data_IF_268301187713
#
_entry.id   IF_268301187713
#
_cell.length_a   1.000
_cell.length_b   1.000
_cell.length_c   1.000
_cell.angle_alpha   90.00
_cell.angle_beta   90.00
_cell.angle_gamma   90.00
#
_symmetry.space_group_name_H-M   'P 1'
#
loop_
_entity.id
_entity.type
_entity.pdbx_description
1 polymer ?
#
# COMPACT_ATOMS: atom_id res chain seq x y z
N UNK A 1 -15.87 -16.29 -18.72
CA UNK A 1 -15.97 -14.89 -18.13
C UNK A 1 -14.53 -14.80 -17.25
N UNK A 2 -13.82 -13.79 -17.27
CA UNK A 2 -12.41 -13.02 -16.22
C UNK A 2 -12.67 -11.79 -15.82
N UNK A 3 -12.63 -11.80 -14.54
CA UNK A 3 -12.87 -10.33 -13.52
C UNK A 3 -11.69 -10.34 -13.36
N UNK A 4 -10.98 -9.41 -13.17
CA UNK A 4 -9.63 -8.80 -12.98
C UNK A 4 -10.42 -7.43 -11.29
N UNK A 5 -9.52 -8.10 -10.53
CA UNK A 5 -9.38 -7.34 -9.37
C UNK A 5 -10.52 -7.68 -8.41
N UNK A 6 -11.15 -8.91 -8.70
CA UNK A 6 -12.20 -9.74 -7.90
C UNK A 6 -12.24 -9.52 -6.77
N UNK A 7 -11.22 -9.52 -5.76
CA UNK A 7 -10.99 -9.12 -4.25
C UNK A 7 -11.67 -8.09 -3.91
N UNK A 8 -12.07 -6.81 -4.98
CA UNK A 8 -12.74 -6.02 -4.90
C UNK A 8 -14.72 -5.40 -5.31
N UNK A 9 -14.64 -6.23 -5.38
CA UNK A 9 -15.82 -6.47 -6.11
C UNK A 9 -17.04 -7.06 -5.35
N UNK A 10 -17.92 -6.69 -4.57
CA UNK A 10 -19.00 -7.38 -3.53
C UNK A 10 -19.77 -8.58 -4.57
N UNK A 11 -19.97 -9.80 -3.66
CA UNK A 11 -20.55 -11.08 -4.60
C UNK A 11 -21.92 -10.45 -5.35
N UNK A 12 -22.67 -9.30 -4.86
CA UNK A 12 -23.76 -9.40 -5.82
C UNK A 12 -23.61 -8.80 -6.91
N UNK A 13 -22.87 -7.79 -6.81
CA UNK A 13 -21.86 -7.17 -8.43
C UNK A 13 -21.82 -8.25 -9.22
N UNK A 14 -21.33 -9.60 -8.90
CA UNK A 14 -20.96 -10.54 -9.95
C UNK A 14 -22.40 -11.44 -10.55
N UNK A 15 -23.18 -11.47 -9.55
CA UNK A 15 -24.38 -12.50 -9.62
C UNK A 15 -25.18 -12.18 -10.77
N UNK A 16 -24.76 -11.13 -11.08
CA UNK A 16 -26.26 -10.50 -12.76
C UNK A 16 -25.29 -11.07 -13.80
N UNK A 17 -23.83 -11.36 -13.51
CA UNK A 17 -22.74 -11.49 -14.47
C UNK A 17 -22.66 -13.11 -14.74
N UNK A 18 -22.38 -13.90 -13.82
CA UNK A 18 -22.55 -15.63 -13.58
C UNK A 18 -23.78 -15.45 -13.70
N UNK A 19 -24.87 -15.23 -13.42
CA UNK A 19 -26.49 -16.05 -13.69
C UNK A 19 -27.08 -15.46 -15.02
N UNK A 20 -25.85 -14.95 -15.85
CA UNK A 20 -26.92 -14.39 -17.12
C UNK A 20 -27.01 -15.93 -17.63
N UNK A 21 -28.16 -15.67 -18.73
CA UNK A 21 -29.15 -17.28 -19.23
C UNK A 21 -29.49 -16.31 -20.80
N UNK A 22 -29.43 -17.31 -21.81
CA UNK A 22 -29.57 -16.98 -22.87
C UNK A 22 -30.57 -18.43 -23.79
N UNK A 23 -31.64 -17.92 -23.85
CA UNK A 23 -32.15 -19.53 -24.42
C UNK A 23 -32.59 -20.23 -23.02
N UNK A 24 -32.71 -20.11 -22.34
CA UNK A 24 -32.31 -21.12 -20.96
C UNK A 24 -31.33 -21.69 -20.50
N UNK A 25 -30.22 -21.38 -21.55
CA UNK A 25 -28.82 -21.78 -21.18
C UNK A 25 -27.96 -20.80 -20.36
N UNK A 26 -27.37 -21.51 -19.52
CA UNK A 26 -26.28 -20.44 -18.89
C UNK A 26 -25.16 -19.49 -19.70
N UNK A 27 -25.35 -18.56 -20.05
CA UNK A 27 -24.01 -17.67 -21.28
C UNK A 27 -22.59 -17.93 -20.94
N UNK A 28 -22.45 -18.63 -19.46
CA UNK A 28 -20.85 -18.62 -18.95
C UNK A 28 -20.78 -20.22 -18.84
N UNK A 29 -19.84 -20.87 -19.12
CA UNK A 29 -19.88 -21.62 -19.12
C UNK A 29 -18.42 -21.95 -18.32
N UNK A 30 -17.40 -21.24 -17.60
CA UNK A 30 -16.28 -21.10 -17.02
C UNK A 30 -16.08 -19.08 -17.07
N UNK A 31 -15.75 -19.24 -15.33
CA UNK A 31 -14.95 -17.83 -15.10
C UNK A 31 -13.87 -18.23 -14.32
N UNK A 32 -13.02 -17.34 -14.38
CA UNK A 32 -11.87 -16.77 -13.77
C UNK A 32 -11.83 -15.68 -13.12
N UNK A 33 -11.56 -15.45 -11.89
CA UNK A 33 -11.46 -14.43 -10.82
C UNK A 33 -10.50 -14.58 -10.63
N UNK A 34 -9.42 -12.98 -10.74
CA UNK A 34 -8.36 -12.25 -10.57
C UNK A 34 -8.23 -11.57 -9.45
N UNK A 35 -7.55 -12.07 -8.05
CA UNK A 35 -7.91 -10.78 -7.02
C UNK A 35 -6.32 -11.08 -5.95
N UNK A 36 -6.54 -10.27 -4.82
CA UNK A 36 -5.86 -10.40 -3.94
C UNK A 36 -6.38 -9.79 -2.53
N UNK A 37 -6.79 -10.98 -2.05
CA UNK A 37 -7.73 -10.73 -0.70
C UNK A 37 -6.88 -9.72 0.43
N UNK A 38 -5.81 -9.95 0.68
CA UNK A 38 -4.67 -9.49 1.00
C UNK A 38 -4.48 -7.75 1.03
N UNK A 39 -5.22 -7.86 -0.08
CA UNK A 39 -5.08 -6.07 -0.72
C UNK A 39 -6.42 -5.17 -0.29
N UNK A 40 -6.84 -4.08 -0.63
CA UNK A 40 -7.97 -3.63 0.43
C UNK A 40 -9.16 -3.90 -0.20
N UNK A 41 -10.40 -4.70 0.41
CA UNK A 41 -11.40 -5.10 -0.33
C UNK A 41 -12.33 -4.35 -1.31
N UNK A 42 -13.28 -4.55 -1.70
CA UNK A 42 -14.72 -3.76 -2.04
C UNK A 42 -14.38 -2.49 -0.71
N UNK A 43 -15.71 -1.46 -1.21
CA UNK A 43 -16.12 -0.63 -0.22
C UNK A 43 -17.26 -1.04 0.07
N UNK A 44 -17.84 -0.59 1.78
CA UNK A 44 -18.69 -1.32 2.08
C UNK A 44 -18.90 -0.20 2.90
N UNK A 45 -20.78 -0.10 2.54
CA UNK A 45 -21.16 1.15 3.49
C UNK A 45 -21.65 0.63 4.94
N UNK A 46 -22.22 -0.54 4.60
CA UNK A 46 -22.90 -1.40 5.48
C UNK A 46 -22.28 -1.65 7.09
N UNK A 47 -22.29 -1.60 8.44
CA UNK A 47 -21.79 -1.77 9.37
C UNK A 47 -21.66 -3.13 9.25
N UNK A 48 -20.85 -3.77 10.41
CA UNK A 48 -20.42 -4.89 10.49
C UNK A 48 -21.12 -5.98 10.79
N UNK A 49 -21.90 -5.52 12.10
CA UNK A 49 -23.15 -6.64 12.46
C UNK A 49 -24.67 -6.50 11.88
N UNK A 50 -24.62 -5.82 10.98
CA UNK A 50 -25.80 -5.56 9.85
C UNK A 50 -25.02 -6.77 9.12
N UNK A 51 -23.67 -7.23 8.51
CA UNK A 51 -23.47 -7.71 7.32
C UNK A 51 -23.69 -9.45 7.99
N UNK A 52 -23.75 -9.60 9.09
CA UNK A 52 -23.30 -10.95 9.52
C UNK A 52 -24.47 -11.73 9.21
N UNK A 53 -24.11 -13.10 8.41
CA UNK A 53 -25.16 -13.74 8.17
C UNK A 53 -25.10 -15.02 8.94
N UNK A 54 -26.51 -15.02 9.34
CA UNK A 54 -26.78 -16.18 10.28
C UNK A 54 -27.69 -17.52 10.18
N UNK A 55 -27.61 -17.36 8.94
CA UNK A 55 -28.67 -18.45 7.91
C UNK A 55 -27.50 -19.77 8.27
N UNK A 56 -28.08 -20.80 8.71
CA UNK A 56 -27.00 -22.21 8.92
C UNK A 56 -26.38 -22.71 6.98
N UNK A 57 -27.61 -22.57 6.40
CA UNK A 57 -27.65 -22.75 4.64
C UNK A 57 -26.82 -22.00 4.13
N UNK A 58 -26.68 -20.80 4.36
CA UNK A 58 -25.39 -20.00 3.92
C UNK A 58 -23.95 -20.14 4.41
N UNK A 59 -24.11 -20.15 5.52
CA UNK A 59 -22.71 -20.69 6.12
C UNK A 59 -22.12 -21.83 5.93
N UNK A 60 -23.22 -22.80 5.14
CA UNK A 60 -22.09 -24.04 4.50
C UNK A 60 -21.22 -23.99 3.66
N UNK A 61 -21.69 -22.77 2.75
CA UNK A 61 -21.01 -22.16 1.41
C UNK A 61 -20.33 -20.95 2.08
N UNK A 62 -19.76 -20.91 3.27
CA UNK A 62 -19.06 -19.81 3.52
C UNK A 62 -19.30 -18.55 3.28
N UNK A 63 -20.68 -18.65 2.90
CA UNK A 63 -21.17 -16.85 3.04
C UNK A 63 -21.32 -16.63 4.92
N UNK A 64 -20.54 -16.45 4.97
CA UNK A 64 -20.27 -15.81 6.54
C UNK A 64 -20.59 -14.01 6.96
N UNK A 65 -20.08 -13.39 6.13
CA UNK A 65 -20.28 -11.68 6.05
C UNK A 65 -20.56 -11.51 4.57
N UNK A 66 -21.51 -10.08 4.42
CA UNK A 66 -22.15 -10.09 3.12
C UNK A 66 -20.97 -9.28 2.37
N UNK A 67 -20.31 -8.52 3.57
CA UNK A 67 -18.83 -7.42 3.04
C UNK A 67 -17.67 -7.91 2.07
N UNK A 68 -17.52 -9.54 2.34
CA UNK A 68 -16.98 -10.32 1.92
C UNK A 68 -16.87 -10.52 0.16
N UNK A 69 -16.23 -10.65 -0.85
CA UNK A 69 -16.20 -10.33 -1.86
C UNK A 69 -15.80 -11.83 -2.20
N UNK A 70 -17.14 -12.62 -3.68
CA UNK A 70 -16.90 -13.76 -3.86
C UNK A 70 -15.78 -14.53 -4.25
N UNK A 71 -14.72 -13.44 -4.62
CA UNK A 71 -13.61 -14.06 -4.43
C UNK A 71 -12.85 -15.03 -3.15
N UNK A 72 -13.08 -14.01 -2.44
CA UNK A 72 -12.49 -14.66 -0.92
C UNK A 72 -13.42 -15.20 -0.08
N UNK A 73 -14.48 -15.52 -0.58
CA UNK A 73 -15.25 -16.63 -0.14
C UNK A 73 -15.08 -17.72 -0.78
N UNK A 74 -14.71 -17.59 -2.32
CA UNK A 74 -14.37 -19.05 -2.96
C UNK A 74 -12.69 -19.41 -2.12
N UNK A 75 -12.20 -18.86 -1.76
CA UNK A 75 -10.52 -18.90 -1.17
C UNK A 75 -10.91 -19.78 0.05
N UNK A 76 -11.87 -19.20 0.61
CA UNK A 76 -12.04 -19.95 2.16
C UNK A 76 -13.15 -20.94 2.21
N UNK A 77 -13.80 -21.14 0.92
CA UNK A 77 -14.03 -22.82 0.85
C UNK A 77 -13.35 -23.89 0.67
N UNK A 78 -12.80 -23.38 -0.65
CA UNK A 78 -11.46 -24.68 -1.07
C UNK A 78 -10.53 -24.63 -0.07
N UNK A 79 -10.26 -23.94 0.44
CA UNK A 79 -9.14 -23.87 1.74
C UNK A 79 -9.86 -24.72 3.02
N UNK A 80 -10.99 -24.62 3.64
CA UNK A 80 -11.74 -25.27 4.23
C UNK A 80 -11.98 -26.43 4.31
N UNK A 81 -12.02 -27.07 2.51
CA UNK A 81 -12.37 -28.17 2.18
C UNK A 81 -10.85 -28.83 2.04
N UNK A 82 -9.73 -28.50 1.98
CA UNK A 82 -8.40 -28.63 1.69
C UNK A 82 -8.18 -29.02 0.21
N UNK A 83 -9.26 -28.24 -0.79
CA UNK A 83 -8.94 -28.07 -2.22
C UNK A 83 -7.76 -27.37 -2.47
N UNK A 84 -7.09 -27.81 -3.64
CA UNK A 84 -5.90 -26.78 -4.35
C UNK A 84 -6.62 -26.62 -5.57
N UNK A 85 -7.53 -27.48 -6.60
CA UNK A 85 -7.41 -27.68 -7.93
C UNK A 85 -8.32 -26.22 -8.70
N UNK A 86 -8.56 -25.48 -7.88
CA UNK A 86 -9.13 -24.56 -8.23
C UNK A 86 -8.75 -23.24 -7.91
N UNK A 87 -7.41 -23.21 -7.07
CA UNK A 87 -6.69 -21.56 -6.68
C UNK A 87 -5.26 -22.08 -8.08
N UNK A 88 -4.96 -21.19 -8.25
CA UNK A 88 -4.09 -20.74 -9.23
C UNK A 88 -2.99 -19.59 -8.14
N UNK A 89 -2.01 -19.92 -7.97
CA UNK A 89 -1.12 -18.95 -7.22
C UNK A 89 -0.39 -18.56 -8.10
N UNK A 90 -0.27 -16.70 -8.08
CA UNK A 90 1.06 -16.17 -9.26
C UNK A 90 1.78 -15.47 -8.04
N UNK A 91 3.14 -16.39 -8.21
CA UNK A 91 4.16 -16.14 -7.22
C UNK A 91 5.59 -15.23 -7.62
N UNK A 92 5.35 -14.85 -9.11
CA UNK A 92 6.31 -13.81 -9.49
C UNK A 92 6.00 -12.40 -9.62
N UNK A 93 6.57 -11.77 -8.88
CA UNK A 93 6.32 -9.99 -8.89
C UNK A 93 6.74 -9.30 -9.45
N UNK A 94 6.38 -8.30 -10.78
CA UNK A 94 7.25 -7.61 -11.40
C UNK A 94 7.76 -6.39 -11.09
N UNK A 95 6.85 -5.59 -9.80
CA UNK A 95 7.06 -4.23 -9.24
C UNK A 95 8.08 -3.87 -8.47
N UNK A 96 7.89 -4.48 -7.28
CA UNK A 96 9.03 -4.31 -6.04
C UNK A 96 10.86 -5.01 -6.44
N UNK A 97 11.63 -3.89 -6.23
CA UNK A 97 12.94 -4.46 -6.11
C UNK A 97 12.96 -5.44 -4.67
N UNK A 98 13.95 -6.72 -5.17
CA UNK A 98 13.64 -7.34 -3.70
C UNK A 98 14.01 -7.05 -2.03
N UNK A 99 14.48 -6.03 -1.72
CA UNK A 99 14.88 -5.37 -0.65
C UNK A 99 13.64 -4.25 -0.25
N UNK A 100 12.11 -4.37 -1.34
CA UNK A 100 11.05 -3.69 -0.75
C UNK A 100 10.79 -4.36 -0.40
N UNK A 101 10.44 -6.05 -1.30
CA UNK A 101 9.30 -6.78 -1.22
C UNK A 101 9.91 -7.60 0.04
N UNK A 102 10.37 -7.63 0.76
CA UNK A 102 11.07 -8.35 1.87
C UNK A 102 10.07 -8.70 2.81
N UNK A 103 10.07 -7.07 3.68
CA UNK A 103 8.83 -7.27 4.44
C UNK A 103 7.77 -7.50 4.22
N UNK A 104 6.75 -6.89 2.91
CA UNK A 104 5.34 -7.80 2.62
C UNK A 104 5.68 -9.38 2.59
N UNK A 105 6.67 -9.22 2.18
CA UNK A 105 6.59 -11.37 1.89
C UNK A 105 6.72 -11.68 3.43
N UNK A 106 7.53 -11.17 3.87
CA UNK A 106 7.58 -12.14 5.34
C UNK A 106 6.88 -12.10 6.45
N UNK A 107 5.99 -10.62 5.79
CA UNK A 107 4.68 -10.38 7.10
C UNK A 107 3.39 -10.61 6.36
N UNK A 108 3.00 -10.78 4.70
CA UNK A 108 1.98 -10.83 4.64
C UNK A 108 1.74 -11.95 3.06
N UNK A 109 2.46 -12.22 2.35
CA UNK A 109 2.79 -13.37 1.42
C UNK A 109 3.98 -14.29 1.41
N UNK A 110 4.54 -14.90 3.10
CA UNK A 110 5.47 -15.78 3.46
C UNK A 110 4.45 -17.12 2.89
N UNK A 111 3.15 -17.60 2.63
CA UNK A 111 2.68 -18.71 2.28
C UNK A 111 2.83 -19.07 0.70
N UNK A 112 2.62 -17.43 -0.08
CA UNK A 112 2.57 -17.55 -1.26
C UNK A 112 4.18 -17.30 -1.46
N UNK A 113 4.75 -17.29 -0.76
CA UNK A 113 6.76 -16.55 -1.53
C UNK A 113 6.68 -16.18 -2.49
N UNK A 114 6.48 -14.69 -2.09
CA UNK A 114 6.77 -13.73 -3.53
C UNK A 114 8.17 -13.86 -4.13
N UNK A 115 8.26 -14.17 -5.53
CA UNK A 115 9.45 -14.03 -5.56
C UNK A 115 10.11 -12.96 -6.80
N UNK A 116 11.23 -12.07 -7.18
CA UNK A 116 10.81 -11.05 -8.16
C UNK A 116 11.15 -11.85 -9.47
N UNK A 117 10.50 -11.26 -10.44
CA UNK A 117 10.87 -11.21 -11.94
C UNK A 117 12.15 -10.56 -11.84
N UNK A 118 13.46 -11.01 -12.62
CA UNK A 118 14.01 -10.06 -13.00
C UNK A 118 14.42 -9.30 -13.79
N UNK A 119 13.81 -8.23 -13.74
CA UNK A 119 13.13 -7.01 -14.60
C UNK A 119 14.25 -5.85 -14.50
N UNK A 120 15.01 -4.83 -15.13
CA UNK A 120 16.16 -4.56 -14.79
C UNK A 120 15.89 -3.40 -13.31
N UNK A 121 14.64 -2.65 -13.20
CA UNK A 121 14.68 -1.81 -11.57
C UNK A 121 14.65 -2.79 -10.92
N UNK A 122 14.67 -4.69 -10.85
CA UNK A 122 14.79 -4.99 -10.04
C UNK A 122 15.99 -5.99 -10.11
N UNK A 123 16.87 -5.53 -10.63
CA UNK A 123 18.45 -5.77 -10.86
C UNK A 123 19.65 -4.72 -10.36
N UNK A 124 18.64 -3.68 -10.63
CA UNK A 124 19.71 -2.05 -10.16
C UNK A 124 19.82 -2.50 -9.12
N UNK A 125 21.40 -1.86 -8.98
CA UNK A 125 22.21 -1.87 -7.41
C UNK A 125 21.89 -0.68 -7.03
N UNK A 126 22.18 0.83 -8.26
CA UNK A 126 21.85 2.03 -7.58
C UNK A 126 20.12 2.80 -7.95
N UNK A 127 19.75 3.72 -6.81
CA UNK A 127 18.49 4.02 -6.93
C UNK A 127 18.37 5.04 -7.98
N UNK A 128 19.54 5.79 -7.94
CA UNK A 128 19.37 6.62 -9.12
C UNK A 128 20.67 6.83 -9.86
N UNK A 129 20.28 5.95 -10.88
CA UNK A 129 21.30 6.07 -12.06
C UNK A 129 21.87 7.27 -13.20
N UNK A 130 21.03 8.77 -12.67
CA UNK A 130 21.41 9.55 -13.46
C UNK A 130 22.79 10.42 -12.48
N UNK A 131 22.87 10.16 -11.35
CA UNK A 131 24.21 10.79 -10.79
C UNK A 131 25.08 10.42 -11.08
N UNK A 132 26.05 11.23 -11.53
CA UNK A 132 27.29 10.93 -11.92
C UNK A 132 28.24 10.96 -10.89
N UNK A 133 29.23 9.77 -10.86
CA UNK A 133 30.27 9.55 -9.52
C UNK A 133 30.78 11.41 -9.26
N UNK A 134 31.67 12.15 -10.29
CA UNK A 134 31.88 13.00 -9.72
C UNK A 134 30.89 14.16 -8.80
N UNK A 135 29.70 13.91 -8.90
CA UNK A 135 28.44 14.73 -8.56
C UNK A 135 28.37 14.07 -6.89
N UNK A 136 28.36 12.98 -6.96
CA UNK A 136 28.35 12.17 -5.60
C UNK A 136 28.83 12.74 -4.25
N UNK A 137 30.12 13.39 -4.50
CA UNK A 137 31.58 13.79 -3.22
C UNK A 137 30.62 15.20 -3.21
N UNK A 138 29.16 15.87 -3.41
CA UNK A 138 29.13 17.28 -3.27
C UNK A 138 27.17 16.91 -2.68
N UNK A 139 26.86 16.05 -2.62
CA UNK A 139 25.25 15.73 -1.87
C UNK A 139 25.87 16.30 -0.64
N UNK A 140 24.50 16.73 -0.23
CA UNK A 140 23.68 16.74 1.33
C UNK A 140 24.24 15.61 1.68
N UNK A 141 23.89 15.62 2.97
CA UNK A 141 23.91 14.39 3.68
C UNK A 141 22.80 13.37 3.94
N UNK A 142 21.76 13.70 3.30
CA UNK A 142 19.84 13.82 2.84
C UNK A 142 20.28 12.94 1.68
N UNK A 143 21.01 13.46 0.65
CA UNK A 143 21.26 13.23 -0.61
C UNK A 143 21.78 11.84 -0.40
N UNK A 144 23.32 11.69 0.68
CA UNK A 144 23.78 10.21 0.30
C UNK A 144 22.96 9.19 0.95
N UNK A 145 21.99 9.37 1.68
CA UNK A 145 21.11 8.33 2.73
C UNK A 145 20.33 7.93 1.76
N UNK A 146 19.64 8.95 0.71
CA UNK A 146 18.66 7.97 0.10
C UNK A 146 19.35 7.61 -0.98
N UNK A 147 20.74 7.69 -1.80
CA UNK A 147 21.02 6.84 -2.77
C UNK A 147 21.71 5.56 -2.50
N UNK A 148 22.02 5.35 -0.79
CA UNK A 148 22.42 4.39 -0.53
C UNK A 148 20.90 3.25 -0.08
N UNK A 149 20.37 3.61 0.60
CA UNK A 149 19.13 2.88 1.23
C UNK A 149 17.75 2.58 0.52
N UNK A 150 17.52 1.53 0.10
CA UNK A 150 15.85 1.85 -0.33
C UNK A 150 14.64 1.74 0.30
N UNK A 151 15.00 1.50 1.66
CA UNK A 151 14.06 1.28 2.64
C UNK A 151 14.43 2.61 4.13
N UNK A 152 13.65 3.86 4.11
CA UNK A 152 13.72 4.42 5.13
C UNK A 152 12.63 5.08 5.97
N UNK A 153 13.32 5.17 7.55
CA UNK A 153 12.63 6.00 8.13
C UNK A 153 12.95 7.32 8.66
N UNK A 154 11.79 7.83 8.60
CA UNK A 154 12.27 9.38 9.14
C UNK A 154 11.09 10.11 10.70
N UNK A 155 11.52 9.53 11.59
CA UNK A 155 10.62 10.18 12.66
C UNK A 155 10.31 11.41 12.79
N UNK A 156 8.58 11.54 13.17
CA UNK A 156 8.20 12.75 13.55
C UNK A 156 7.87 13.03 14.55
N UNK A 157 7.88 14.13 14.85
CA UNK A 157 6.99 14.21 16.98
C UNK A 157 5.67 14.86 16.40
N UNK A 158 4.58 15.20 17.91
CA UNK A 158 3.51 15.31 17.46
C UNK A 158 3.67 16.93 17.19
N UNK A 159 3.04 17.31 16.36
CA UNK A 159 2.94 18.86 16.20
C UNK A 159 1.37 18.88 16.14
N UNK A 160 0.85 19.43 17.70
CA UNK A 160 -0.58 20.16 18.09
C UNK A 160 -0.53 21.58 17.43
N UNK A 161 -1.01 22.27 16.86
CA UNK A 161 -1.27 23.69 16.54
C UNK A 161 -2.45 23.89 16.43
N UNK A 162 -2.65 24.55 18.08
CA UNK A 162 -4.27 25.18 18.28
C UNK A 162 -4.98 25.83 17.49
N UNK A 163 -6.03 25.09 17.38
CA UNK A 163 -7.18 25.32 15.93
C UNK A 163 -6.93 24.51 15.42
N UNK A 164 -5.84 23.59 14.66
CA UNK A 164 -5.26 22.48 13.69
C UNK A 164 -6.44 21.42 13.70
N UNK A 165 -6.49 21.04 12.27
CA UNK A 165 -7.12 19.64 12.72
C UNK A 165 -5.57 18.33 12.82
N UNK A 166 -6.75 17.76 13.85
CA UNK A 166 -5.75 16.55 14.40
C UNK A 166 -5.56 15.51 13.17
N UNK A 167 -6.22 15.55 11.93
CA UNK A 167 -5.60 14.65 10.89
C UNK A 167 -4.27 15.46 10.00
N UNK A 168 -3.12 16.29 10.43
CA UNK A 168 -2.56 17.20 10.29
C UNK A 168 -1.18 17.06 10.74
N UNK A 169 -0.19 16.74 10.30
CA UNK A 169 1.46 17.00 11.18
C UNK A 169 1.97 17.73 9.87
N UNK A 170 2.10 18.35 10.15
CA UNK A 170 3.31 19.84 10.12
C UNK A 170 4.44 19.39 9.84
N UNK A 171 5.15 18.57 11.02
CA UNK A 171 6.30 18.07 10.67
C UNK A 171 6.14 16.83 9.81
N UNK A 172 6.24 16.24 9.71
CA UNK A 172 5.74 15.46 8.77
C UNK A 172 5.33 16.06 7.12
N UNK A 173 4.81 16.94 6.85
CA UNK A 173 4.57 17.62 5.60
C UNK A 173 5.94 18.45 5.34
N UNK A 174 6.55 18.88 6.20
CA UNK A 174 7.60 19.40 5.89
C UNK A 174 8.81 18.67 5.82
N UNK A 175 8.94 17.55 6.54
CA UNK A 175 9.80 16.19 6.12
C UNK A 175 9.18 15.50 4.49
N UNK A 176 8.65 15.73 4.40
CA UNK A 176 8.01 14.69 3.25
C UNK A 176 8.26 16.02 1.96
N UNK A 177 8.33 17.92 2.09
CA UNK A 177 8.67 18.36 1.50
C UNK A 177 10.36 18.52 0.68
N UNK A 178 11.11 18.25 2.02
CA UNK A 178 12.22 18.58 2.23
C UNK A 178 12.80 16.88 0.84
N UNK A 179 12.44 15.76 1.47
CA UNK A 179 12.66 14.54 0.82
C UNK A 179 11.98 14.36 -0.93
N UNK A 180 11.44 15.27 -1.41
CA UNK A 180 10.54 15.96 -2.38
C UNK A 180 11.72 16.57 -3.00
N UNK A 181 11.96 17.53 -2.60
CA UNK A 181 13.51 17.85 -2.97
C UNK A 181 14.24 17.43 -3.36
N UNK A 182 14.86 17.12 -2.44
CA UNK A 182 16.37 16.43 -2.63
C UNK A 182 15.94 14.95 -3.81
N UNK A 183 15.01 14.43 -3.71
CA UNK A 183 14.61 12.96 -4.56
C UNK A 183 14.67 13.68 -6.09
N UNK A 184 14.12 15.27 -6.69
CA UNK A 184 14.16 15.91 -7.30
C UNK A 184 15.24 16.05 -8.06
N UNK A 185 15.97 16.63 -7.43
CA UNK A 185 17.36 16.95 -7.61
C UNK A 185 18.33 15.79 -8.06
N UNK A 186 18.21 14.68 -7.00
CA UNK A 186 19.12 13.16 -7.20
C UNK A 186 18.19 12.59 -8.82
N UNK A 187 17.37 13.21 -9.29
CA UNK A 187 16.54 12.28 -10.43
C UNK A 187 17.22 12.81 -11.64
N UNK A 188 17.46 14.87 -11.62
CA UNK A 188 17.59 15.85 -12.42
C UNK A 188 16.85 15.55 -13.78
N UNK A 189 17.17 14.97 -14.21
CA UNK A 189 16.72 15.76 -15.97
C UNK A 189 15.92 14.26 -16.16
N UNK A 190 16.09 12.92 -15.18
CA UNK A 190 15.40 11.73 -15.67
C UNK A 190 13.84 12.19 -14.83
N UNK A 191 13.64 13.52 -13.94
CA UNK A 191 12.79 13.58 -13.13
C UNK A 191 10.92 13.42 -14.39
N UNK A 192 10.42 12.63 -13.80
CA UNK A 192 8.97 12.40 -14.19
C UNK A 192 7.78 12.26 -13.03
N UNK A 193 7.26 13.35 -13.12
CA UNK A 193 6.17 13.85 -11.56
C UNK A 193 5.15 12.43 -11.79
N UNK A 194 4.94 12.05 -12.60
CA UNK A 194 3.68 10.96 -13.38
C UNK A 194 4.65 9.60 -12.54
N UNK A 195 5.86 9.37 -12.61
CA UNK A 195 6.65 8.23 -12.44
C UNK A 195 7.43 7.88 -11.50
N UNK A 196 8.17 9.14 -11.04
CA UNK A 196 9.28 9.18 -9.84
C UNK A 196 8.67 8.67 -8.69
N UNK A 197 7.98 9.62 -8.57
CA UNK A 197 7.08 9.51 -6.83
C UNK A 197 6.05 9.79 -6.74
N UNK A 198 5.44 9.05 -5.64
CA UNK A 198 4.40 9.78 -4.95
C UNK A 198 4.18 9.30 -3.70
N UNK A 199 3.22 10.47 -2.70
CA UNK A 199 3.22 10.30 -1.80
C UNK A 199 1.73 9.80 -1.01
N UNK A 200 2.16 8.72 -0.18
CA UNK A 200 0.40 8.25 0.33
C UNK A 200 0.42 8.55 1.80
N UNK A 201 -1.09 9.07 2.18
CA UNK A 201 -1.27 9.48 3.31
C UNK A 201 -2.35 9.25 3.53
N UNK A 202 -2.93 8.61 5.48
CA UNK A 202 -4.27 8.22 5.29
C UNK A 202 -5.42 9.67 5.25
N UNK A 203 -5.15 10.68 5.42
CA UNK A 203 -6.00 11.68 5.86
C UNK A 203 -5.95 12.59 4.52
N UNK A 204 -6.83 13.24 4.12
CA UNK A 204 -7.19 14.12 2.69
C UNK A 204 -6.49 15.74 3.41
N UNK A 205 -6.58 15.97 4.50
CA UNK A 205 -6.16 17.07 5.45
C UNK A 205 -4.90 17.23 5.04
N UNK A 206 -4.06 16.06 5.16
CA UNK A 206 -2.55 16.11 5.13
C UNK A 206 -2.16 16.42 3.82
N UNK A 207 -3.01 16.32 2.62
CA UNK A 207 -2.11 16.44 1.31
C UNK A 207 -2.20 17.58 1.46
N UNK A 208 -3.38 18.90 2.09
CA UNK A 208 -3.36 20.25 1.58
C UNK A 208 -2.19 21.12 2.16
N UNK A 209 -2.21 20.35 3.29
CA UNK A 209 -0.77 20.70 4.28
C UNK A 209 0.45 20.44 3.10
N UNK A 210 0.35 19.08 3.01
CA UNK A 210 2.05 18.78 1.68
C UNK A 210 2.15 19.81 0.80
N UNK A 211 0.82 19.71 -0.22
CA UNK A 211 1.14 20.75 -1.33
C UNK A 211 1.16 22.16 -0.90
N UNK A 212 0.78 22.74 0.58
CA UNK A 212 1.23 24.16 0.61
C UNK A 212 2.96 24.37 1.07
N UNK A 213 3.20 23.11 1.58
CA UNK A 213 5.06 22.80 1.75
C UNK A 213 5.75 22.92 0.39
N UNK A 214 5.21 22.28 -0.47
CA UNK A 214 5.91 21.70 -1.97
C UNK A 214 5.33 23.14 -2.48
N UNK A 215 4.58 24.16 -2.28
CA UNK A 215 4.20 25.41 -3.12
C UNK A 215 5.42 26.28 -2.39
N UNK A 216 6.19 26.54 -1.26
CA UNK A 216 7.10 27.27 -0.32
C UNK A 216 8.19 26.78 -1.22
N UNK A 217 8.49 25.58 -2.05
CA UNK A 217 10.45 25.05 -2.43
C UNK A 217 10.24 25.93 -3.87
N UNK A 218 9.22 26.58 -4.67
CA UNK A 218 9.06 27.14 -5.66
C UNK A 218 9.45 26.21 -6.85
N UNK A 219 9.18 24.78 -6.98
CA UNK A 219 9.75 23.92 -8.09
C UNK A 219 8.55 23.34 -8.73
N UNK A 220 8.32 24.07 -9.76
CA UNK A 220 7.15 23.68 -10.80
C UNK A 220 6.72 22.45 -10.96
N UNK A 221 7.87 21.04 -11.11
CA UNK A 221 8.00 20.04 -11.51
C UNK A 221 7.30 19.51 -10.46
N UNK A 222 7.26 19.53 -9.11
CA UNK A 222 6.82 18.74 -7.88
C UNK A 222 5.29 19.18 -7.84
N UNK A 223 4.88 20.12 -8.34
CA UNK A 223 3.86 20.53 -7.97
C UNK A 223 2.30 19.64 -8.83
N UNK A 224 2.53 18.95 -9.93
CA UNK A 224 1.75 17.87 -10.55
C UNK A 224 1.86 16.04 -9.89
N UNK A 225 3.09 16.18 -8.94
CA UNK A 225 2.60 14.73 -8.43
C UNK A 225 1.73 14.22 -7.51
N UNK A 226 2.03 13.20 -7.58
CA UNK A 226 0.53 12.03 -7.37
C UNK A 226 0.41 12.34 -5.45
N UNK A 227 -0.33 12.63 -4.49
CA UNK A 227 -0.54 12.73 -3.37
C UNK A 227 -1.69 12.83 -3.21
N UNK A 228 -1.93 11.37 -2.40
CA UNK A 228 -3.34 10.84 -2.57
C UNK A 228 -3.33 9.60 -0.97
N UNK A 229 -4.86 9.26 -0.65
CA UNK A 229 -4.79 8.31 0.00
C UNK A 229 -4.46 6.57 -0.41
N UNK A 230 -4.49 5.76 0.47
CA UNK A 230 -4.13 4.43 -0.06
C UNK A 230 -5.26 4.11 -0.71
N UNK A 231 -6.13 4.16 -0.37
CA UNK A 231 -7.46 3.17 -1.41
C UNK A 231 -7.46 4.30 -3.09
N UNK A 232 -7.26 4.96 -3.26
CA UNK A 232 -6.40 5.75 -4.05
C UNK A 232 -5.21 5.54 -5.41
N UNK A 233 -4.45 5.17 -4.48
CA UNK A 233 -3.04 4.68 -4.63
C UNK A 233 -3.41 2.92 -5.27
N UNK A 234 -4.54 1.84 -4.94
CA UNK A 234 -4.63 0.73 -5.56
C UNK A 234 -4.58 0.80 -7.16
N UNK A 235 -4.43 -0.11 -7.94
CA UNK A 235 -3.90 -0.22 -8.86
C UNK A 235 -2.42 0.78 -9.56
N UNK A 236 -1.99 1.25 -8.57
CA UNK A 236 -0.78 2.52 -9.22
C UNK A 236 0.14 2.30 -8.54
N UNK A 237 1.70 2.66 -9.12
CA UNK A 237 2.77 1.99 -8.87
C UNK A 237 3.82 3.62 -9.21
N UNK A 238 4.92 3.80 -8.30
CA UNK A 238 6.29 4.63 -8.43
C UNK A 238 7.01 4.32 -8.13
N UNK A 239 7.81 4.91 -8.88
CA UNK A 239 9.69 4.30 -8.29
C UNK A 239 10.23 4.71 -7.23
N UNK A 240 9.61 5.80 -6.40
CA UNK A 240 9.68 5.98 -4.57
C UNK A 240 8.22 6.46 -4.62
N UNK A 241 7.81 5.86 -3.34
CA UNK A 241 6.81 6.12 -2.44
C UNK A 241 7.31 6.56 -0.93
N UNK A 242 6.71 7.65 -0.82
CA UNK A 242 6.70 8.59 0.60
C UNK A 242 5.42 8.51 1.51
N UNK A 243 5.75 7.21 2.08
CA UNK A 243 4.06 7.24 3.28
C UNK A 243 4.33 7.64 4.37
N UNK A 244 3.59 9.22 4.63
CA UNK A 244 3.32 9.64 5.99
C UNK A 244 2.29 10.04 6.79
N UNK A 245 2.72 8.59 7.30
CA UNK A 245 1.35 8.09 8.71
C UNK A 245 0.60 9.05 8.94
N UNK A 246 1.02 10.44 9.47
CA UNK A 246 0.73 11.67 10.23
C UNK A 246 -0.21 10.96 11.49
N UNK A 247 -0.02 10.10 11.98
CA UNK A 247 -0.73 9.65 13.65
C UNK A 247 -0.01 10.52 15.02
N UNK A 248 -0.90 10.92 15.45
CA UNK A 248 -0.67 11.64 16.21
C UNK A 248 -1.29 11.10 17.79
N UNK A 249 -2.07 10.20 17.96
CA UNK A 249 -2.58 9.43 18.82
C UNK A 249 -2.83 8.17 18.75
N UNK A 250 -3.18 7.17 19.65
CA UNK A 250 -3.42 5.85 19.57
C UNK A 250 -5.24 5.91 18.55
N UNK A 251 -5.88 6.47 19.11
CA UNK A 251 -6.90 6.27 17.96
C UNK A 251 -6.82 6.36 16.40
N UNK A 252 -5.79 7.40 16.07
CA UNK A 252 -5.82 7.41 14.90
C UNK A 252 -4.96 5.92 14.02
N UNK A 253 -4.09 5.40 15.34
CA UNK A 253 -3.49 4.39 14.71
C UNK A 253 -4.15 3.50 14.84
N UNK A 254 -5.33 2.80 15.85
CA UNK A 254 -6.72 2.10 15.63
C UNK A 254 -7.23 2.23 14.01
N UNK A 255 -7.38 3.75 13.73
CA UNK A 255 -7.87 3.73 12.42
C UNK A 255 -7.20 3.53 11.20
N UNK A 256 -5.82 3.31 11.57
CA UNK A 256 -5.19 3.10 10.20
C UNK A 256 -5.39 1.07 10.05
N UNK A 257 -5.45 0.96 11.08
CA UNK A 257 -5.38 -0.57 11.66
C UNK A 257 -6.87 -1.25 11.33
N UNK A 258 -7.47 -0.49 10.22
CA UNK A 258 -9.26 -1.40 10.54
C UNK A 258 -9.44 -1.92 9.70
N UNK A 259 -8.48 -2.04 9.05
CA UNK A 259 -8.64 -3.58 7.53
C UNK A 259 -8.09 -4.38 7.94
N UNK A 260 -7.62 -4.97 8.85
CA UNK A 260 -7.04 -6.32 9.86
C UNK A 260 -7.79 -7.32 9.41
N UNK A 261 -7.08 -8.51 9.08
CA UNK A 261 -7.72 -9.61 9.42
C UNK A 261 -6.41 -10.48 9.82
N UNK A 262 -6.71 -11.93 10.15
CA UNK A 262 -5.79 -12.69 10.65
C UNK A 262 -5.71 -13.96 9.28
N UNK A 263 -4.47 -14.71 8.91
CA UNK A 263 -4.36 -15.99 8.03
C UNK A 263 -3.19 -16.24 9.17
N UNK A 264 -3.42 -17.71 8.70
CA UNK A 264 -2.54 -18.34 9.41
C UNK A 264 -1.23 -18.10 10.72
N UNK A 265 -2.38 -17.13 11.70
CA UNK A 265 -2.16 -16.81 12.74
C UNK A 265 -0.98 -15.03 12.73
N UNK A 266 -0.98 -14.80 11.61
CA UNK A 266 -0.38 -13.51 11.20
C UNK A 266 -1.34 -12.64 10.97
N UNK A 267 -1.22 -11.13 11.35
CA UNK A 267 -2.31 -10.06 11.14
C UNK A 267 -1.75 -9.64 9.53
N UNK A 268 -2.63 -9.55 8.89
CA UNK A 268 -2.76 -9.19 7.33
C UNK A 268 -3.07 -7.70 7.69
N UNK A 269 -2.42 -6.71 7.55
CA UNK A 269 -3.00 -5.21 7.29
C UNK A 269 -3.07 -4.85 6.32
N UNK A 270 -4.71 -5.20 5.26
CA UNK A 270 -4.47 -4.68 4.17
C UNK A 270 -4.18 -3.09 3.73
N UNK A 271 -4.41 -2.05 3.83
CA UNK A 271 -3.86 -0.72 3.75
C UNK A 271 -2.35 -0.60 3.96
N UNK A 272 -1.76 -0.91 5.39
CA UNK A 272 -0.36 -1.25 4.90
C UNK A 272 0.08 -1.60 3.83
N UNK A 273 -0.27 -3.08 3.45
CA UNK A 273 0.22 -4.10 1.85
C UNK A 273 0.21 -3.10 1.16
N UNK A 274 -1.10 -2.53 0.60
CA UNK A 274 -1.39 -1.95 -0.65
C UNK A 274 -0.23 -0.77 -0.43
N UNK A 275 -0.12 0.16 0.51
CA UNK A 275 0.86 1.22 0.57
C UNK A 275 2.39 1.11 0.38
N UNK A 276 2.80 -0.17 1.02
CA UNK A 276 4.09 -0.50 0.79
C UNK A 276 4.29 -1.01 -0.44
N UNK A 277 3.48 -1.86 -1.13
CA UNK A 277 3.43 -2.62 -2.33
C UNK A 277 3.59 -1.73 -3.31
N UNK A 278 3.19 -0.11 -3.69
CA UNK A 278 3.03 0.18 -4.49
C UNK A 278 4.61 1.31 -5.29
N UNK A 279 5.56 0.64 -4.30
CA UNK A 279 7.39 1.36 -4.39
C UNK A 279 7.77 0.18 -5.18
N UNK A 280 8.61 0.40 -6.23
CA UNK A 280 9.51 -0.18 -7.54
C UNK A 280 10.96 -0.31 -6.91
N UNK A 281 11.33 0.80 -6.39
CA UNK A 281 12.65 1.38 -6.18
C UNK A 281 12.83 1.49 -4.98
N UNK A 282 12.34 2.17 -4.23
CA UNK A 282 12.49 3.28 -3.00
C UNK A 282 11.29 3.48 -2.11
N UNK A 283 11.25 2.95 -0.68
CA UNK A 283 10.18 3.10 -0.17
C UNK A 283 10.63 4.05 1.39
N UNK A 284 9.97 5.25 1.68
CA UNK A 284 10.39 6.23 2.52
C UNK A 284 9.12 6.12 3.29
N UNK A 285 9.61 6.21 4.76
CA UNK A 285 8.53 6.26 5.62
C UNK A 285 8.61 7.63 6.39
N UNK A 286 7.19 7.94 6.66
CA UNK A 286 7.59 9.13 8.08
C UNK A 286 6.80 9.00 8.75
N UNK A 287 6.40 9.03 9.94
CA UNK A 287 5.81 9.09 11.39
C UNK A 287 6.04 9.10 12.74
N UNK A 288 5.38 9.41 13.88
CA UNK A 288 5.66 9.18 15.03
C UNK A 288 6.24 7.83 15.79
N UNK A 289 7.51 7.79 16.04
CA UNK A 289 7.66 5.98 16.63
C UNK A 289 6.95 5.88 17.63
N UNK A 290 7.67 6.53 18.52
CA UNK A 290 6.61 6.49 19.83
C UNK A 290 4.93 5.67 19.98
N UNK A 291 4.42 6.39 18.93
CA UNK A 291 2.48 6.08 18.95
C UNK A 291 2.97 4.59 17.43
N UNK A 292 3.87 4.88 16.77
CA UNK A 292 3.61 3.42 15.96
C UNK A 292 4.25 2.52 16.50
N UNK A 293 4.98 2.31 17.72
CA UNK A 293 5.64 1.18 18.43
C UNK A 293 4.45 0.52 19.03
N UNK A 294 3.62 1.60 19.60
CA UNK A 294 2.19 1.08 20.03
C UNK A 294 1.36 -0.07 19.32
N UNK A 295 1.75 -0.48 18.19
CA UNK A 295 1.06 -1.48 17.52
C UNK A 295 2.89 -2.76 17.23
N UNK A 296 2.65 -3.62 17.09
CA UNK A 296 3.44 -4.50 16.98
C UNK A 296 3.81 -4.81 15.39
N UNK A 297 2.67 -5.01 14.82
CA UNK A 297 2.78 -4.30 13.18
C UNK A 297 3.99 -3.36 12.28
N UNK A 298 3.44 -2.16 13.12
CA UNK A 298 4.40 -0.83 12.54
C UNK A 298 5.39 -0.96 13.30
N UNK A 299 5.60 -0.87 14.53
CA UNK A 299 6.92 -1.08 15.38
C UNK A 299 7.71 -2.28 14.60
N UNK A 300 7.42 -3.35 13.67
CA UNK A 300 8.35 -3.79 12.86
C UNK A 300 9.18 -3.85 11.71
N UNK A 301 7.92 -2.96 11.21
CA UNK A 301 8.12 -2.26 10.14
C UNK A 301 9.46 -1.25 10.39
N UNK A 302 9.23 -0.28 11.20
CA UNK A 302 10.23 0.74 11.72
C UNK A 302 11.57 0.33 11.97
N UNK A 303 11.67 -0.82 13.09
CA UNK A 303 12.82 -1.49 13.49
C UNK A 303 13.66 -1.78 12.13
N UNK A 304 13.32 -2.47 11.25
CA UNK A 304 13.23 -3.12 10.13
C UNK A 304 13.98 -1.83 9.25
N UNK A 305 14.05 -0.49 9.78
CA UNK A 305 14.42 0.47 8.18
C UNK A 305 15.40 1.15 9.24
N UNK A 306 16.84 1.50 8.33
CA UNK A 306 17.12 2.65 8.81
C UNK A 306 17.00 4.07 9.01
N UNK A 307 16.91 4.26 10.21
CA UNK A 307 15.86 5.35 11.01
C UNK A 307 16.94 6.80 10.75
N UNK A 308 16.42 7.66 10.75
CA UNK A 308 17.64 9.17 10.19
C UNK A 308 16.66 10.30 10.12
N UNK A 309 17.52 11.29 10.91
CA UNK A 309 16.35 12.40 11.45
C UNK A 309 16.74 13.69 10.48
N UNK A 310 16.14 14.21 10.35
CA UNK A 310 16.06 15.83 9.26
C UNK A 310 15.76 16.70 9.75
#
# INVERSE_FOLDING_TARGET
>A
AIVDEASQILEPNLMGILGAHCNGRCCIDKFVLIGDHKQLPAVVQQDAAESVVEEPILQEIQLTDCRHSLFERLINTERAAKRTDFIGILRRQGRMHPEIADFPNRRFYERENLLCVPLPHQLEDTIYPSVPSSAQQTLSPLGHLLMENRRLFFPSKNCRQAGASEKVNTEEARIVAQLLKTIHTLSGTSFDPSKTIGVIVPYRNQIAMIRQEINRLDIPSLIPISIDTVERYQGSQRDIIIYSFTVQNRYQLDFLTSNCFVEDGKVIDRKLNVALTRARKQLIITGNEAILHQNALFKDLIDDMPRHEI
#
